data_IF_721378621902
#
_entry.id   IF_721378621902
#
_cell.length_a   1.000
_cell.length_b   1.000
_cell.length_c   1.000
_cell.angle_alpha   90.00
_cell.angle_beta   90.00
_cell.angle_gamma   90.00
#
_symmetry.space_group_name_H-M   'P 1'
#
loop_
_entity.id
_entity.type
_entity.pdbx_description
1 polymer ?
#
# COMPACT_ATOMS: atom_id res chain seq x y z
N UNK A 1 -9.29 1.05 16.55
CA UNK A 1 -10.44 0.38 15.79
C UNK A 1 -10.53 -1.43 16.16
N UNK A 2 -9.21 -1.92 15.61
CA UNK A 2 -9.29 -3.33 16.65
C UNK A 2 -8.43 -3.78 17.54
N UNK A 3 -9.04 -3.23 18.56
CA UNK A 3 -8.23 -3.23 19.92
C UNK A 3 -9.42 -4.88 20.39
N UNK A 4 -8.41 -5.77 20.86
CA UNK A 4 -9.09 -7.30 21.55
C UNK A 4 -10.28 -6.92 22.48
N UNK A 5 -10.51 -6.17 23.44
CA UNK A 5 -11.15 -5.59 24.62
C UNK A 5 -12.14 -4.81 23.85
N UNK A 6 -11.98 -3.49 23.39
CA UNK A 6 -12.90 -2.36 23.26
C UNK A 6 -12.76 -1.88 22.08
N UNK A 7 -12.03 -2.60 21.15
CA UNK A 7 -11.92 -2.30 19.88
C UNK A 7 -13.62 -1.80 18.82
N UNK A 8 -13.91 -1.41 18.64
CA UNK A 8 -15.36 -0.53 17.52
C UNK A 8 -15.96 -2.36 16.75
N UNK A 9 -14.45 -2.64 16.03
CA UNK A 9 -14.94 -3.97 15.77
C UNK A 9 -15.25 -5.03 16.36
N UNK A 10 -15.00 -5.08 17.79
CA UNK A 10 -15.63 -6.00 19.20
C UNK A 10 -16.51 -5.75 19.29
N UNK A 11 -17.00 -4.08 19.38
CA UNK A 11 -18.20 -3.64 19.89
C UNK A 11 -19.44 -3.67 18.73
N UNK A 12 -19.29 -3.96 17.29
CA UNK A 12 -19.74 -3.96 16.56
C UNK A 12 -20.05 -5.55 16.64
N UNK A 13 -18.86 -6.68 16.68
CA UNK A 13 -19.65 -8.09 16.75
C UNK A 13 -20.44 -8.52 17.86
N UNK A 14 -20.74 -7.83 18.94
CA UNK A 14 -21.33 -8.11 20.30
C UNK A 14 -23.03 -7.88 19.41
N UNK A 15 -23.19 -6.93 18.50
CA UNK A 15 -24.45 -6.52 18.10
C UNK A 15 -24.52 -7.71 17.03
N UNK A 16 -24.10 -7.73 16.24
CA UNK A 16 -23.98 -8.32 14.75
C UNK A 16 -23.07 -9.59 15.04
N UNK A 17 -23.45 -10.67 15.01
CA UNK A 17 -22.29 -11.73 14.45
C UNK A 17 -22.08 -11.88 13.18
N UNK A 18 -22.29 -11.61 12.87
CA UNK A 18 -21.86 -11.89 10.94
C UNK A 18 -20.88 -10.62 10.49
N UNK A 19 -21.01 -9.33 11.46
CA UNK A 19 -19.52 -8.30 11.36
C UNK A 19 -18.29 -9.33 10.85
N UNK A 20 -17.96 -9.04 9.60
CA UNK A 20 -16.35 -9.52 9.50
C UNK A 20 -15.78 -8.22 9.94
N UNK A 21 -14.46 -8.14 10.32
CA UNK A 21 -13.49 -7.32 10.86
C UNK A 21 -11.97 -7.86 10.36
N UNK A 22 -11.15 -7.14 9.18
CA UNK A 22 -9.77 -7.12 8.87
C UNK A 22 -9.32 -6.09 9.18
N UNK A 23 -7.92 -6.11 9.66
CA UNK A 23 -6.96 -5.25 9.06
C UNK A 23 -6.33 -5.17 7.94
N UNK A 24 -6.02 -3.34 8.14
CA UNK A 24 -6.32 -3.10 6.80
C UNK A 24 -4.61 -3.97 6.57
N UNK A 25 -4.09 -5.14 5.23
CA UNK A 25 -3.11 -5.61 4.89
C UNK A 25 -1.97 -4.01 4.40
N UNK A 26 -2.35 -3.29 3.56
CA UNK A 26 -1.45 -1.88 3.53
C UNK A 26 -0.72 -1.22 4.32
N UNK A 27 -1.42 -1.39 5.60
CA UNK A 27 -1.01 -1.20 6.75
C UNK A 27 -0.56 -2.26 7.53
N UNK A 28 -0.60 -3.11 7.61
CA UNK A 28 0.47 -4.16 8.14
C UNK A 28 1.63 -4.23 7.72
N UNK A 29 1.56 -4.23 5.97
CA UNK A 29 2.76 -4.32 4.92
C UNK A 29 3.53 -3.24 5.41
N UNK A 30 3.10 -2.10 5.96
CA UNK A 30 3.75 -0.59 6.24
C UNK A 30 4.37 -0.60 7.90
N UNK A 31 3.24 -1.20 8.51
CA UNK A 31 4.13 -1.43 10.24
C UNK A 31 5.31 -2.70 9.84
N UNK A 32 5.08 -3.71 9.42
CA UNK A 32 6.06 -4.83 9.07
C UNK A 32 7.45 -4.33 8.55
N UNK A 33 7.29 -3.37 7.34
CA UNK A 33 8.20 -2.87 6.92
C UNK A 33 8.82 -2.02 8.06
N UNK A 34 8.44 -1.01 8.56
CA UNK A 34 8.91 0.26 9.44
C UNK A 34 9.73 -0.49 10.79
N UNK A 35 9.16 -2.09 11.37
CA UNK A 35 9.85 -2.46 12.50
C UNK A 35 11.16 -3.23 11.74
N UNK A 36 11.05 -3.75 10.41
CA UNK A 36 12.15 -4.53 10.44
C UNK A 36 13.04 -3.32 9.86
N UNK A 37 13.42 -1.87 9.59
CA UNK A 37 13.91 -0.91 9.30
C UNK A 37 14.37 -0.56 10.71
N UNK A 38 14.12 -0.30 11.56
CA UNK A 38 14.34 -0.31 13.26
C UNK A 38 15.44 -1.44 13.75
N UNK A 39 15.65 -2.39 12.75
CA UNK A 39 16.73 -3.58 12.85
C UNK A 39 18.38 -2.48 12.04
N UNK A 40 18.39 -1.62 11.52
CA UNK A 40 19.19 -1.04 11.15
C UNK A 40 19.79 -0.06 12.04
N UNK A 41 21.13 0.52 12.17
CA UNK A 41 21.80 1.18 13.63
C UNK A 41 21.14 2.89 12.78
N UNK A 42 21.12 3.03 11.59
CA UNK A 42 20.53 4.44 11.43
C UNK A 42 18.81 4.08 10.80
N UNK A 43 18.19 5.68 11.32
CA UNK A 43 17.05 5.88 10.78
C UNK A 43 17.25 6.41 9.52
N UNK A 44 16.47 5.60 8.73
CA UNK A 44 16.62 6.12 6.88
C UNK A 44 15.61 6.86 6.60
N UNK A 45 14.33 6.89 7.54
CA UNK A 45 13.23 7.80 7.30
C UNK A 45 13.22 9.17 7.75
N UNK A 46 14.28 8.86 9.18
CA UNK A 46 14.64 10.32 9.81
C UNK A 46 15.65 11.33 9.40
N UNK A 47 16.09 10.38 8.31
CA UNK A 47 17.32 11.61 7.58
C UNK A 47 16.26 12.05 6.19
N UNK A 48 15.57 11.06 6.06
CA UNK A 48 15.25 11.61 4.44
C UNK A 48 14.63 12.75 4.60
N UNK A 49 13.40 12.53 6.13
CA UNK A 49 12.71 14.05 6.57
C UNK A 49 13.61 14.90 6.87
N UNK A 50 14.99 14.74 7.22
CA UNK A 50 15.16 15.90 7.67
C UNK A 50 16.22 16.53 6.54
N UNK A 51 16.82 15.62 5.70
CA UNK A 51 17.34 16.35 4.31
C UNK A 51 15.82 17.35 4.10
N UNK A 52 14.89 16.68 3.74
CA UNK A 52 13.64 17.37 3.06
C UNK A 52 13.11 18.88 3.78
N UNK A 53 13.25 18.80 5.14
CA UNK A 53 12.97 19.99 6.26
C UNK A 53 13.80 21.06 5.68
N UNK A 54 14.98 20.39 5.78
CA UNK A 54 16.45 21.62 5.55
C UNK A 54 15.88 22.18 3.96
N UNK A 55 15.80 21.04 2.88
CA UNK A 55 15.59 21.80 1.40
C UNK A 55 14.38 22.82 1.33
N UNK A 56 13.53 22.73 2.05
CA UNK A 56 12.20 23.66 2.30
C UNK A 56 12.23 24.85 1.53
N UNK A 57 13.31 25.85 2.01
CA UNK A 57 13.74 26.97 1.61
C UNK A 57 13.92 27.34 -0.05
N UNK A 58 13.17 28.10 -0.45
CA UNK A 58 13.37 28.39 -1.69
C UNK A 58 15.03 29.01 -2.12
N UNK A 59 15.95 29.59 -0.71
CA UNK A 59 17.09 29.31 -1.38
C UNK A 59 17.91 28.70 -1.39
N UNK A 60 17.79 27.59 -0.77
CA UNK A 60 18.46 26.46 -0.34
C UNK A 60 17.93 25.72 -1.68
N UNK A 61 16.82 25.36 -1.85
CA UNK A 61 16.55 24.53 -2.85
C UNK A 61 17.54 25.19 -4.55
N UNK A 62 17.53 26.94 -5.08
CA UNK A 62 18.16 27.57 -5.66
C UNK A 62 19.42 27.01 -5.73
N UNK A 63 20.36 26.70 -3.86
CA UNK A 63 21.49 26.70 -3.85
C UNK A 63 21.99 25.34 -4.85
N UNK A 64 21.23 23.78 -3.82
CA UNK A 64 21.28 23.00 -4.40
C UNK A 64 21.71 22.07 -6.15
N UNK A 65 20.18 23.53 -6.37
CA UNK A 65 20.15 23.39 -8.02
C UNK A 65 22.00 23.74 -8.98
N UNK A 66 22.58 23.86 -8.15
CA UNK A 66 23.92 24.60 -9.16
C UNK A 66 24.66 23.25 -8.66
N UNK A 67 24.57 22.43 -7.91
CA UNK A 67 25.52 21.09 -7.25
C UNK A 67 25.09 20.51 -8.10
N UNK A 68 23.46 20.53 -7.88
CA UNK A 68 23.28 19.31 -8.90
C UNK A 68 23.08 19.34 -10.92
N UNK A 69 23.52 20.24 -11.42
CA UNK A 69 23.92 20.86 -12.90
C UNK A 69 25.73 20.86 -13.15
N UNK A 70 26.20 20.87 -11.47
CA UNK A 70 28.04 20.53 -11.55
C UNK A 70 28.04 18.65 -11.30
N UNK A 71 27.22 18.25 -10.98
CA UNK A 71 27.19 16.95 -11.28
C UNK A 71 26.16 16.12 -12.18
N UNK A 72 25.59 16.75 -13.41
CA UNK A 72 25.01 16.38 -14.45
C UNK A 72 23.63 15.88 -13.85
N UNK A 73 23.15 15.78 -13.20
CA UNK A 73 21.85 15.40 -12.93
C UNK A 73 20.72 16.19 -12.90
N UNK A 74 19.89 16.05 -13.90
CA UNK A 74 18.60 17.33 -14.46
C UNK A 74 18.05 17.28 -12.65
N UNK A 75 17.61 18.69 -12.03
CA UNK A 75 17.34 20.01 -11.41
C UNK A 75 15.81 18.78 -11.03
N UNK A 76 15.82 18.17 -9.81
CA UNK A 76 14.58 17.28 -9.28
C UNK A 76 14.68 17.94 -8.23
N UNK A 77 13.26 18.06 -7.76
CA UNK A 77 12.71 18.75 -5.88
C UNK A 77 12.72 17.35 -5.01
N UNK A 78 13.50 17.45 -4.39
CA UNK A 78 13.68 16.29 -2.92
C UNK A 78 12.24 15.92 -2.61
N UNK A 79 11.65 15.03 -2.99
CA UNK A 79 10.62 14.31 -2.82
C UNK A 79 9.95 14.21 -0.96
N UNK A 80 8.80 14.94 -0.61
CA UNK A 80 8.45 14.74 0.63
C UNK A 80 7.95 13.39 1.15
N UNK A 81 8.41 12.69 2.12
CA UNK A 81 8.26 11.31 2.45
C UNK A 81 6.81 11.83 3.76
N UNK A 82 6.17 11.24 3.38
CA UNK A 82 4.82 10.69 4.49
C UNK A 82 4.66 9.72 5.25
N UNK A 83 5.05 10.07 6.32
CA UNK A 83 5.60 8.91 7.73
C UNK A 83 4.29 7.39 7.37
N UNK A 84 2.53 8.22 7.08
CA UNK A 84 1.40 7.50 7.11
C UNK A 84 1.59 6.39 5.65
N UNK A 85 2.64 6.61 4.85
CA UNK A 85 2.69 6.15 3.07
C UNK A 85 3.83 5.86 3.07
N UNK A 86 4.00 4.48 3.40
CA UNK A 86 5.24 3.91 3.07
C UNK A 86 6.22 3.95 1.73
N UNK A 87 5.15 3.69 0.73
CA UNK A 87 5.61 3.98 -0.90
C UNK A 87 5.81 5.51 -0.57
N UNK A 88 5.70 6.54 -0.12
CA UNK A 88 6.40 7.63 -0.32
C UNK A 88 8.05 7.53 -0.15
N UNK A 89 8.43 6.37 1.57
CA UNK A 89 9.45 6.35 1.33
C UNK A 89 10.37 5.66 -0.09
N UNK A 90 10.55 4.93 -0.42
CA UNK A 90 10.74 4.49 -1.80
C UNK A 90 11.44 5.49 -2.69
N UNK A 91 10.63 6.52 -2.80
CA UNK A 91 10.62 7.22 -4.15
C UNK A 91 11.29 8.64 -3.57
N UNK A 92 11.60 8.57 -1.97
CA UNK A 92 11.75 9.45 -1.16
C UNK A 92 13.32 9.45 -1.15
N UNK A 93 13.74 8.10 -1.39
CA UNK A 93 15.24 7.51 -0.92
C UNK A 93 15.87 7.29 -2.12
N UNK A 94 14.82 7.08 -3.78
CA UNK A 94 15.88 6.88 -4.99
C UNK A 94 16.33 8.14 -5.41
N UNK A 95 15.20 9.51 -5.03
CA UNK A 95 15.30 10.80 -5.13
C UNK A 95 16.59 11.15 -4.35
N UNK A 96 17.02 11.11 -3.23
CA UNK A 96 18.15 11.48 -2.47
C UNK A 96 19.13 10.40 -2.72
N UNK A 97 19.49 9.12 -2.97
CA UNK A 97 20.17 8.63 -4.12
C UNK A 97 20.60 8.74 -4.98
N UNK A 98 20.00 9.32 -6.22
CA UNK A 98 20.25 9.77 -7.45
C UNK A 98 21.10 11.24 -7.14
N UNK A 99 20.59 11.90 -6.43
CA UNK A 99 21.65 13.10 -5.80
C UNK A 99 22.48 13.49 -5.04
N UNK A 100 22.72 12.10 -4.67
CA UNK A 100 23.83 11.73 -2.74
C UNK A 100 25.27 12.54 -3.22
N UNK A 101 26.02 12.60 -3.94
CA UNK A 101 27.20 13.44 -4.15
C UNK A 101 27.02 14.85 -4.57
N UNK A 102 25.94 15.46 -5.03
CA UNK A 102 24.97 16.71 -5.12
C UNK A 102 24.87 17.17 -3.68
N UNK A 103 24.09 16.29 -3.05
CA UNK A 103 23.86 16.66 -1.41
C UNK A 103 24.75 16.95 -0.76
N UNK A 104 25.81 15.88 -0.93
CA UNK A 104 27.61 16.19 -0.16
C UNK A 104 27.84 16.95 -0.30
N UNK A 105 28.15 17.40 -1.40
CA UNK A 105 29.08 18.54 -1.66
C UNK A 105 28.29 20.09 -1.37
N UNK A 106 26.78 19.63 -1.56
CA UNK A 106 26.30 21.22 -1.10
C UNK A 106 25.78 21.00 0.54
N UNK A 107 25.68 20.49 1.07
CA UNK A 107 26.00 20.03 2.24
C UNK A 107 27.45 20.58 3.26
N UNK A 108 28.24 20.18 2.67
CA UNK A 108 29.44 20.56 2.75
C UNK A 108 30.13 21.89 2.58
N UNK A 109 29.48 22.63 1.57
CA UNK A 109 29.42 24.15 1.37
C UNK A 109 28.79 25.02 2.63
N UNK A 110 27.70 24.42 2.55
CA UNK A 110 26.71 24.83 4.20
C UNK A 110 27.43 25.10 5.28
N UNK A 111 28.20 23.91 5.55
CA UNK A 111 28.58 23.86 6.77
C UNK A 111 30.17 24.66 6.47
N UNK A 112 30.73 25.19 5.31
CA UNK A 112 31.85 26.04 5.69
C UNK A 112 31.25 27.41 5.74
N UNK A 113 30.22 27.62 5.15
CA UNK A 113 29.50 28.74 5.22
C UNK A 113 28.82 29.65 6.77
N UNK A 114 29.91 29.91 7.61
CA UNK A 114 30.01 30.60 9.07
C UNK A 114 28.38 31.48 9.52
N UNK A 115 27.68 31.82 8.21
CA UNK A 115 26.55 32.81 8.57
C UNK A 115 25.39 32.57 8.67
N UNK A 116 24.79 31.47 9.76
CA UNK A 116 23.75 30.85 10.05
C UNK A 116 23.12 30.55 11.01
N UNK A 117 22.06 30.63 11.88
CA UNK A 117 21.41 30.33 12.92
C UNK A 117 21.55 28.92 13.50
N UNK A 118 21.74 29.08 14.77
CA UNK A 118 22.37 27.62 15.66
C UNK A 118 21.39 26.51 15.45
N UNK A 119 20.09 26.76 15.45
CA UNK A 119 19.12 25.32 14.92
C UNK A 119 19.47 24.95 13.52
N UNK A 120 19.41 25.90 12.16
CA UNK A 120 20.12 24.96 11.00
C UNK A 120 21.48 24.90 10.94
N UNK A 121 22.45 25.38 11.90
CA UNK A 121 23.60 24.71 12.55
C UNK A 121 23.91 23.32 12.45
N UNK A 122 22.82 22.89 13.53
CA UNK A 122 22.90 21.42 13.91
C UNK A 122 22.42 20.04 12.72
N UNK A 123 21.09 20.87 12.02
CA UNK A 123 20.76 19.85 10.88
C UNK A 123 21.65 19.84 10.14
N UNK A 124 22.03 21.07 9.20
CA UNK A 124 23.43 21.09 8.09
C UNK A 124 24.54 20.34 8.83
N UNK A 125 25.12 20.37 9.84
CA UNK A 125 26.17 19.12 10.31
C UNK A 125 25.60 18.08 10.48
N UNK A 126 24.74 17.87 11.16
CA UNK A 126 24.36 16.37 10.68
C UNK A 126 24.03 15.70 9.42
N UNK A 127 23.26 16.46 8.25
CA UNK A 127 22.75 16.08 7.03
C UNK A 127 24.61 15.89 6.40
N UNK A 128 25.34 16.67 6.23
CA UNK A 128 26.97 16.57 6.05
C UNK A 128 27.38 15.27 6.79
N UNK A 129 27.51 15.20 7.54
CA UNK A 129 27.80 14.12 8.55
C UNK A 129 27.06 12.43 7.61
N UNK A 130 26.20 12.47 7.90
CA UNK A 130 25.28 11.39 7.38
C UNK A 130 25.67 10.77 5.64
N UNK A 131 25.35 12.43 5.01
CA UNK A 131 26.02 11.98 3.64
C UNK A 131 27.19 11.77 3.55
N UNK A 132 27.93 11.72 4.04
CA UNK A 132 29.59 11.77 4.24
C UNK A 132 30.28 10.59 4.61
N UNK A 133 28.92 9.96 5.33
CA UNK A 133 29.65 8.43 5.95
C UNK A 133 29.31 7.10 5.04
N UNK A 134 30.09 6.34 4.24
CA UNK A 134 29.62 5.59 3.12
C UNK A 134 29.26 4.50 3.79
N UNK A 135 28.40 4.19 4.83
CA UNK A 135 27.97 3.49 5.35
C UNK A 135 26.97 3.50 6.00
N UNK A 136 26.67 4.62 5.66
CA UNK A 136 24.95 5.75 5.84
C UNK A 136 24.84 4.93 4.25
N UNK A 137 25.20 5.72 3.29
CA UNK A 137 24.80 5.36 1.81
C UNK A 137 24.83 4.09 1.49
N UNK A 138 25.77 2.77 2.20
CA UNK A 138 24.97 1.42 2.14
C UNK A 138 23.88 0.85 2.71
N UNK A 139 23.26 1.61 3.83
CA UNK A 139 21.70 1.14 4.02
C UNK A 139 20.99 1.81 3.51
N UNK A 140 21.43 2.83 2.77
CA UNK A 140 20.11 3.65 1.70
C UNK A 140 20.18 2.68 0.34
N UNK A 141 21.54 2.30 -0.28
CA UNK A 141 20.69 1.12 -1.03
C UNK A 141 20.35 0.14 -1.20
N UNK A 142 20.92 -0.59 -0.21
CA UNK A 142 19.95 -1.29 0.59
C UNK A 142 18.71 -1.52 0.81
N UNK A 143 18.17 -0.63 1.25
CA UNK A 143 16.58 0.01 1.38
C UNK A 143 15.84 -0.46 -0.01
N UNK A 144 16.80 0.77 -0.84
CA UNK A 144 16.47 1.01 -1.92
C UNK A 144 16.40 -0.39 -3.33
N UNK A 145 16.57 -1.41 -2.92
CA UNK A 145 16.84 -2.76 -3.02
C UNK A 145 15.72 -3.68 -2.69
N UNK A 146 15.70 -3.24 -1.24
CA UNK A 146 14.48 -4.31 -0.31
C UNK A 146 13.44 -3.75 -0.71
N UNK A 147 12.70 -2.60 -0.37
CA UNK A 147 11.59 -1.81 -0.46
C UNK A 147 10.65 -2.42 -1.81
N UNK A 148 11.09 -2.26 -2.50
CA UNK A 148 10.10 -2.83 -3.65
C UNK A 148 9.48 -3.97 -3.68
N UNK A 149 10.01 -4.84 -2.69
CA UNK A 149 9.22 -6.50 -2.49
C UNK A 149 7.56 -6.10 -1.60
N UNK A 150 7.90 -4.55 -1.08
CA UNK A 150 6.88 -4.31 0.12
C UNK A 150 5.84 -3.30 -0.78
N UNK A 151 6.61 -2.93 -1.62
CA UNK A 151 6.03 -1.57 -2.55
C UNK A 151 4.98 -2.08 -3.23
N UNK A 152 5.66 -3.08 -4.15
CA UNK A 152 4.59 -3.82 -5.31
C UNK A 152 3.74 -4.63 -4.94
N UNK A 153 3.80 -5.73 -3.69
CA UNK A 153 2.26 -5.72 -2.82
C UNK A 153 1.05 -4.87 -2.59
N UNK A 154 2.00 -3.68 -1.99
CA UNK A 154 1.30 -2.70 -1.32
C UNK A 154 0.51 -1.91 -2.86
N UNK A 155 1.03 -1.40 -3.71
CA UNK A 155 0.90 -0.54 -4.79
C UNK A 155 -0.87 -2.04 -5.29
N UNK A 156 -0.53 -3.02 -5.62
CA UNK A 156 -1.43 -3.68 -5.68
C UNK A 156 -3.06 -3.86 -5.06
N UNK A 157 -2.65 -4.10 -3.60
CA UNK A 157 -3.67 -4.03 -2.58
C UNK A 157 -4.11 -2.39 -2.52
N UNK A 158 -3.50 -1.63 -3.05
CA UNK A 158 -4.45 -0.20 -3.54
C UNK A 158 -5.08 -0.10 -4.36
N UNK A 159 -5.09 -1.06 -5.31
CA UNK A 159 -5.75 -0.70 -7.06
C UNK A 159 -7.47 -0.79 -6.60
N UNK A 160 -7.99 -0.21 -7.91
CA UNK A 160 -9.20 -0.08 -7.80
C UNK A 160 -10.27 -1.20 -7.99
N UNK A 161 -9.51 -2.08 -8.32
CA UNK A 161 -10.02 -3.49 -8.86
C UNK A 161 -10.24 -4.23 -7.27
N UNK A 162 -11.93 -5.00 -7.16
CA UNK A 162 -11.25 -6.01 -5.66
C UNK A 162 -10.76 -6.96 -5.92
N UNK A 163 -10.28 -7.05 -4.85
CA UNK A 163 -9.03 -7.86 -5.20
C UNK A 163 -9.13 -8.76 -3.86
N UNK A 164 -10.41 -8.87 -3.20
CA UNK A 164 -9.91 -10.06 -2.57
C UNK A 164 -10.26 -11.54 -2.15
N UNK A 165 -10.25 -11.78 -3.37
CA UNK A 165 -10.62 -13.09 -4.26
C UNK A 165 -9.29 -13.77 -4.18
N UNK A 166 -8.03 -12.80 -4.69
CA UNK A 166 -6.40 -12.67 -4.76
C UNK A 166 -5.76 -12.60 -3.37
N UNK A 167 -6.43 -12.01 -2.45
CA UNK A 167 -5.64 -10.71 -1.02
C UNK A 167 -4.68 -12.01 -0.58
N UNK A 168 -5.26 -13.04 -0.29
CA UNK A 168 -4.87 -14.41 0.10
C UNK A 168 -3.09 -14.70 -0.21
N UNK A 169 -3.31 -15.25 -1.77
CA UNK A 169 -1.96 -15.04 -2.61
C UNK A 169 -1.57 -13.90 -2.61
N UNK A 170 -1.82 -12.92 -2.69
CA UNK A 170 -1.16 -11.45 -2.73
C UNK A 170 -0.18 -11.38 -1.16
N UNK A 171 -0.48 -11.56 -0.42
CA UNK A 171 0.23 -11.69 0.89
C UNK A 171 1.17 -12.94 1.01
N UNK A 172 0.84 -13.86 0.46
CA UNK A 172 1.67 -14.85 0.02
C UNK A 172 3.21 -14.78 -0.08
N UNK A 173 3.03 -13.67 -1.31
CA UNK A 173 4.22 -13.45 -2.52
C UNK A 173 5.55 -12.79 -1.54
N UNK A 174 4.88 -12.22 -0.69
CA UNK A 174 5.88 -11.75 0.37
C UNK A 174 6.44 -12.32 1.43
N UNK A 175 6.15 -13.89 1.34
CA UNK A 175 6.97 -14.72 1.85
C UNK A 175 8.56 -15.04 1.09
N UNK A 176 8.31 -14.70 -0.16
CA UNK A 176 9.48 -14.90 -1.01
C UNK A 176 11.10 -14.14 -0.54
N UNK A 177 10.54 -13.00 0.59
CA UNK A 177 11.92 -12.84 1.47
C UNK A 177 12.53 -13.35 2.27
N UNK A 178 12.21 -14.73 2.34
CA UNK A 178 12.66 -15.77 2.70
C UNK A 178 13.95 -16.53 2.05
N UNK A 179 13.50 -16.17 0.86
CA UNK A 179 14.66 -16.73 -0.27
C UNK A 179 16.00 -16.17 -0.63
N UNK A 180 15.85 -14.78 0.46
CA UNK A 180 16.86 -13.11 0.69
C UNK A 180 17.96 -13.94 1.27
N UNK A 181 17.64 -14.83 2.23
CA UNK A 181 18.69 -15.03 3.66
C UNK A 181 18.48 -16.56 4.52
N UNK A 182 17.50 -17.09 3.84
CA UNK A 182 17.57 -18.57 4.48
C UNK A 182 18.08 -19.38 3.08
N UNK A 183 19.00 -20.41 3.84
CA UNK A 183 18.95 -21.40 2.56
C UNK A 183 17.77 -22.12 1.57
N UNK A 184 17.88 -22.39 0.83
CA UNK A 184 16.69 -23.04 -0.11
C UNK A 184 16.18 -24.43 0.46
N UNK A 185 17.17 -25.75 0.69
CA UNK A 185 16.59 -26.87 1.39
C UNK A 185 16.19 -26.77 2.53
N UNK A 186 16.35 -25.61 3.36
CA UNK A 186 15.27 -25.08 4.88
C UNK A 186 13.93 -24.52 4.48
N UNK A 187 14.14 -23.67 3.30
CA UNK A 187 12.54 -23.34 2.79
C UNK A 187 11.72 -24.53 2.58
N UNK A 188 11.89 -25.68 1.71
CA UNK A 188 11.12 -26.84 1.76
C UNK A 188 10.61 -27.48 3.00
N UNK A 189 11.44 -27.59 4.50
CA UNK A 189 11.35 -28.04 5.25
C UNK A 189 10.66 -27.53 6.67
N UNK A 190 9.82 -26.66 6.13
CA UNK A 190 9.19 -25.72 6.54
C UNK A 190 9.86 -25.04 8.45
N UNK A 191 11.02 -25.61 8.67
CA UNK A 191 11.60 -25.79 9.58
C UNK A 191 12.97 -24.59 10.01
N UNK A 192 11.95 -23.03 10.70
CA UNK A 192 12.69 -22.13 10.85
C UNK A 192 13.29 -21.69 12.31
N UNK A 193 14.58 -22.54 12.11
CA UNK A 193 15.75 -22.37 13.24
C UNK A 193 16.37 -21.03 13.13
N UNK A 194 17.16 -20.65 14.08
CA UNK A 194 18.19 -19.19 13.60
C UNK A 194 19.31 -19.31 13.23
N UNK A 195 19.47 -20.55 13.29
CA UNK A 195 21.17 -21.73 12.50
C UNK A 195 21.18 -21.50 11.01
N UNK A 196 20.15 -21.18 10.35
CA UNK A 196 19.78 -21.68 9.04
C UNK A 196 19.77 -20.22 7.95
N UNK A 197 20.13 -19.29 8.06
CA UNK A 197 21.21 -18.30 7.57
C UNK A 197 22.27 -18.87 5.86
N UNK A 198 22.02 -18.34 5.52
CA UNK A 198 22.79 -18.03 4.65
C UNK A 198 24.07 -17.56 5.17
N UNK A 199 25.35 -17.54 4.53
CA UNK A 199 26.68 -16.74 4.59
C UNK A 199 26.48 -15.38 4.07
N UNK A 200 27.07 -14.38 4.80
CA UNK A 200 26.98 -13.00 4.42
C UNK A 200 27.58 -13.21 2.96
N UNK A 201 28.01 -13.82 2.18
CA UNK A 201 27.97 -13.42 0.72
C UNK A 201 27.10 -13.40 -0.35
N UNK A 202 26.00 -14.96 0.53
CA UNK A 202 24.70 -15.50 -0.14
C UNK A 202 23.56 -15.11 -0.05
N UNK A 203 23.46 -13.71 1.11
CA UNK A 203 22.46 -12.77 1.33
C UNK A 203 22.00 -11.96 -0.06
N UNK A 204 21.06 -11.79 -0.53
CA UNK A 204 20.53 -10.68 -1.22
C UNK A 204 20.56 -9.46 -0.76
N UNK A 205 21.28 -8.56 -1.14
CA UNK A 205 21.65 -6.89 -0.42
C UNK A 205 20.95 -6.28 -1.91
N UNK A 206 20.72 -6.46 -3.57
CA UNK A 206 20.43 -6.03 -4.35
C UNK A 206 22.07 -5.43 -5.07
N UNK A 207 21.38 -5.38 -6.47
CA UNK A 207 23.13 -5.41 -7.13
C UNK A 207 23.44 -3.78 -7.41
N UNK A 208 22.81 -3.15 -6.91
CA UNK A 208 23.55 -1.78 -6.19
C UNK A 208 24.39 -1.61 -5.16
N UNK A 209 23.96 -2.46 -3.51
CA UNK A 209 24.47 -2.90 -2.71
C UNK A 209 25.75 -3.39 -3.13
N UNK A 210 25.72 -4.41 -3.41
CA UNK A 210 27.15 -5.07 -3.98
C UNK A 210 27.65 -4.20 -4.46
N UNK A 211 27.60 -3.29 -6.00
CA UNK A 211 28.61 -3.00 -6.43
C UNK A 211 29.25 -2.02 -5.59
N UNK A 212 28.91 -1.37 -4.64
CA UNK A 212 29.40 -0.35 -3.77
C UNK A 212 29.61 -0.80 -2.85
N UNK A 213 29.51 -1.81 -2.40
CA UNK A 213 30.50 -3.03 -1.67
C UNK A 213 31.81 -3.11 -2.37
N UNK A 214 31.84 -3.64 -3.92
CA UNK A 214 32.97 -3.56 -4.24
C UNK A 214 33.74 -2.32 -4.75
N UNK A 215 33.15 -1.37 -4.57
CA UNK A 215 33.86 -0.43 -5.49
C UNK A 215 34.44 0.84 -3.64
N UNK A 216 33.49 0.32 -2.57
CA UNK A 216 34.38 1.20 -1.32
C UNK A 216 34.56 -0.02 0.05
N UNK A 217 34.76 -1.20 -0.59
CA UNK A 217 35.06 -1.97 0.71
C UNK A 217 36.09 -1.30 1.81
N UNK A 218 37.04 -0.99 1.57
CA UNK A 218 37.89 -0.73 2.88
C UNK A 218 37.30 0.41 4.12
N UNK A 219 36.42 1.14 3.50
CA UNK A 219 35.56 2.15 4.62
C UNK A 219 34.58 1.57 5.30
N UNK A 220 34.08 0.63 4.97
CA UNK A 220 32.68 -0.22 5.21
C UNK A 220 32.72 -0.94 6.26
N UNK A 221 31.28 -0.99 7.37
CA UNK A 221 31.64 -2.14 8.71
C UNK A 221 31.01 -3.19 7.95
N UNK A 222 31.09 -3.77 6.89
CA UNK A 222 30.51 -5.15 6.29
C UNK A 222 29.90 -6.38 7.64
N UNK A 223 30.63 -6.47 8.40
CA UNK A 223 30.18 -7.05 9.55
C UNK A 223 29.27 -6.85 10.26
N UNK A 224 28.97 -5.32 10.52
CA UNK A 224 28.10 -5.13 11.10
C UNK A 224 26.71 -4.84 10.48
N UNK A 225 27.24 -4.24 8.98
CA UNK A 225 25.89 -4.61 7.68
C UNK A 225 25.39 -5.76 7.82
N UNK A 226 26.24 -7.08 7.37
CA UNK A 226 25.56 -8.59 7.35
C UNK A 226 24.81 -8.72 8.51
N UNK A 227 24.61 -8.36 9.93
CA UNK A 227 24.32 -8.38 10.81
C UNK A 227 23.24 -8.01 11.04
N UNK A 228 23.32 -6.46 10.67
CA UNK A 228 21.58 -5.55 10.35
C UNK A 228 20.73 -6.28 9.52
N UNK A 229 21.10 -6.36 8.36
CA UNK A 229 20.63 -7.12 7.34
C UNK A 229 19.94 -8.23 7.15
N UNK A 230 20.43 -9.08 8.23
CA UNK A 230 19.93 -10.50 8.48
C UNK A 230 18.48 -10.22 9.41
N UNK A 231 19.20 -9.09 10.69
CA UNK A 231 17.93 -8.88 11.76
C UNK A 231 16.73 -8.14 11.02
N UNK A 232 17.09 -7.61 9.99
CA UNK A 232 15.77 -7.13 9.13
C UNK A 232 14.90 -8.00 8.60
N UNK A 233 15.58 -8.77 8.03
CA UNK A 233 14.81 -9.81 7.42
C UNK A 233 14.19 -11.07 8.27
N UNK A 234 15.06 -10.84 9.47
CA UNK A 234 14.52 -11.99 10.93
C UNK A 234 13.01 -10.94 11.27
N UNK A 235 13.41 -9.91 11.70
CA UNK A 235 12.42 -9.35 12.29
C UNK A 235 11.05 -9.28 10.84
N UNK A 236 11.32 -9.00 9.75
CA UNK A 236 10.60 -8.75 8.67
C UNK A 236 9.45 -10.19 8.72
N UNK A 237 9.71 -11.24 9.06
CA UNK A 237 9.62 -12.44 8.77
C UNK A 237 8.50 -13.59 10.53
N UNK A 238 9.07 -12.13 11.03
CA UNK A 238 8.96 -12.86 12.77
C UNK A 238 7.58 -11.72 12.44
N UNK A 239 7.34 -10.22 12.29
CA UNK A 239 5.96 -9.33 12.04
C UNK A 239 5.21 -10.00 11.34
N UNK A 240 5.46 -10.30 10.07
CA UNK A 240 4.33 -11.24 9.22
C UNK A 240 3.56 -12.60 9.83
N UNK A 241 4.72 -13.59 10.24
CA UNK A 241 3.97 -14.66 11.23
C UNK A 241 2.98 -14.41 12.28
N UNK A 242 3.58 -13.01 12.97
CA UNK A 242 1.96 -12.60 14.21
C UNK A 242 1.34 -11.90 13.41
N UNK A 243 1.23 -10.80 12.37
CA UNK A 243 0.19 -9.94 12.26
C UNK A 243 -0.06 -10.11 11.20
N UNK A 244 0.16 -11.16 10.06
CA UNK A 244 -0.78 -11.29 8.54
C UNK A 244 -1.93 -12.38 8.87
N UNK A 245 -3.17 -11.78 8.10
CA UNK A 245 -4.20 -12.70 8.37
C UNK A 245 -3.80 -14.11 7.25
N UNK A 246 -2.81 -14.93 7.28
CA UNK A 246 -2.19 -15.85 6.22
C UNK A 246 -3.87 -17.50 6.87
N UNK A 247 -4.35 -17.60 7.66
CA UNK A 247 -5.34 -18.76 8.11
C UNK A 247 -6.64 -18.00 8.51
N UNK A 248 -6.93 -16.72 7.80
CA UNK A 248 -7.97 -16.20 7.88
C UNK A 248 -9.11 -17.00 7.02
N UNK A 249 -10.06 -17.89 7.46
CA UNK A 249 -10.87 -18.46 6.83
C UNK A 249 -11.83 -17.23 5.37
N UNK A 250 -12.19 -16.29 6.22
CA UNK A 250 -12.45 -15.59 4.87
C UNK A 250 -11.78 -14.98 3.24
N UNK A 251 -10.49 -15.18 3.96
CA UNK A 251 -9.72 -14.75 2.97
C UNK A 251 -9.05 -16.13 2.21
N UNK A 252 -9.04 -17.07 2.76
CA UNK A 252 -9.02 -18.56 2.20
C UNK A 252 -10.22 -18.78 1.11
N UNK A 253 -11.56 -18.70 1.59
CA UNK A 253 -12.71 -19.07 0.86
C UNK A 253 -13.16 -17.87 -0.27
N UNK A 254 -12.64 -16.68 -0.26
CA UNK A 254 -12.57 -15.94 -1.12
C UNK A 254 -11.90 -16.10 -2.41
N UNK A 255 -11.23 -16.90 -2.69
CA UNK A 255 -10.22 -17.76 -3.54
C UNK A 255 -11.23 -18.09 -4.23
N UNK A 256 -12.49 -18.53 -4.01
CA UNK A 256 -13.60 -19.28 -4.91
C UNK A 256 -14.02 -18.01 -5.93
N UNK A 257 -14.40 -16.74 -5.94
CA UNK A 257 -14.44 -15.56 -6.70
C UNK A 257 -13.34 -15.48 -7.65
N UNK A 258 -12.15 -16.44 -7.63
CA UNK A 258 -11.18 -15.91 -8.72
C UNK A 258 -11.13 -17.03 -9.98
N UNK A 259 -11.88 -16.37 -11.14
CA UNK A 259 -12.02 -17.43 -12.43
C UNK A 259 -10.61 -17.95 -12.82
N UNK A 260 -9.68 -17.55 -12.47
CA UNK A 260 -8.53 -18.48 -12.68
C UNK A 260 -8.13 -19.62 -12.21
N UNK A 261 -8.93 -19.73 -10.95
CA UNK A 261 -8.82 -20.94 -10.25
C UNK A 261 -10.25 -21.48 -9.97
N UNK A 262 -11.02 -21.80 -10.90
CA UNK A 262 -12.33 -22.56 -11.21
C UNK A 262 -11.96 -23.79 -10.47
N UNK A 263 -10.61 -24.68 -11.52
CA UNK A 263 -11.14 -26.02 -11.36
C UNK A 263 -10.42 -25.84 -10.01
N UNK A 264 -9.81 -25.39 -9.04
CA UNK A 264 -9.53 -25.81 -7.93
C UNK A 264 -9.97 -25.39 -7.15
N UNK A 265 -11.02 -24.53 -6.70
CA UNK A 265 -11.92 -24.10 -5.94
C UNK A 265 -13.00 -25.26 -5.50
N UNK A 266 -13.52 -25.39 -4.29
CA UNK A 266 -14.31 -26.25 -3.52
C UNK A 266 -15.81 -25.61 -3.17
N UNK A 267 -16.91 -26.10 -3.92
CA UNK A 267 -18.39 -25.40 -3.55
C UNK A 267 -18.28 -25.04 -1.87
N UNK A 268 -17.59 -26.06 -1.20
CA UNK A 268 -17.96 -25.23 0.30
C UNK A 268 -17.01 -24.29 0.89
N UNK A 269 -16.63 -23.53 -0.61
CA UNK A 269 -16.04 -21.86 -0.11
C UNK A 269 -17.20 -20.93 -0.53
N UNK A 270 -18.17 -21.31 -1.54
CA UNK A 270 -19.23 -20.36 -1.70
C UNK A 270 -20.49 -20.78 -0.32
N UNK A 271 -20.29 -22.14 -0.07
CA UNK A 271 -21.42 -22.76 1.11
C UNK A 271 -20.95 -21.68 2.27
N UNK A 272 -19.61 -21.25 2.37
CA UNK A 272 -19.00 -20.52 3.47
C UNK A 272 -19.83 -19.13 3.77
N UNK A 273 -19.74 -18.51 2.60
CA UNK A 273 -20.10 -17.10 2.32
C UNK A 273 -21.70 -16.75 2.53
N UNK A 274 -21.96 -18.00 2.28
CA UNK A 274 -23.54 -17.98 1.65
C UNK A 274 -24.32 -18.37 3.59
N UNK A 275 -23.65 -18.95 3.95
CA UNK A 275 -24.31 -19.81 5.70
C UNK A 275 -23.63 -17.95 6.20
N UNK A 276 -22.79 -17.92 6.12
CA UNK A 276 -22.48 -16.36 6.78
C UNK A 276 -23.16 -15.22 6.12
N UNK A 277 -23.40 -15.06 5.20
CA UNK A 277 -24.27 -13.81 4.53
C UNK A 277 -25.48 -14.00 3.98
N UNK A 278 -26.38 -14.87 4.31
CA UNK A 278 -27.27 -14.93 3.58
C UNK A 278 -28.15 -14.15 2.38
N UNK A 279 -27.65 -12.81 2.61
CA UNK A 279 -28.08 -12.03 1.84
C UNK A 279 -27.36 -11.97 0.15
N UNK A 280 -26.59 -12.81 0.38
CA UNK A 280 -25.53 -13.12 -0.98
C UNK A 280 -26.69 -13.67 -1.90
N UNK A 281 -27.88 -14.46 -1.32
CA UNK A 281 -28.94 -15.38 -2.09
C UNK A 281 -30.02 -14.31 -2.64
N UNK A 282 -30.86 -14.51 -3.87
CA UNK A 282 -31.49 -13.70 -4.24
C UNK A 282 -32.59 -13.54 -2.92
N UNK A 283 -32.75 -14.40 -2.21
CA UNK A 283 -34.31 -14.36 -1.43
C UNK A 283 -33.63 -13.94 0.00
N UNK A 284 -32.61 -13.95 0.32
CA UNK A 284 -31.94 -13.93 1.26
C UNK A 284 -31.59 -14.88 2.71
N UNK A 285 -32.44 -16.23 1.68
CA UNK A 285 -32.73 -17.12 2.63
C UNK A 285 -31.84 -18.42 2.29
N UNK A 286 -31.53 -19.37 3.06
CA UNK A 286 -30.68 -20.38 2.45
C UNK A 286 -31.69 -21.91 2.51
N UNK A 287 -32.63 -21.99 1.45
CA UNK A 287 -33.44 -22.97 1.30
C UNK A 287 -32.35 -23.98 0.80
N UNK A 288 -32.38 -24.94 0.94
CA UNK A 288 -31.71 -26.59 0.54
C UNK A 288 -32.23 -26.10 -1.49
N UNK A 289 -33.16 -26.16 -1.32
CA UNK A 289 -33.76 -25.97 -3.45
C UNK A 289 -33.12 -25.00 -3.78
N UNK A 290 -32.25 -23.93 -3.37
CA UNK A 290 -31.56 -23.01 -3.71
C UNK A 290 -30.15 -23.01 -3.41
N UNK A 291 -29.59 -23.71 -2.95
CA UNK A 291 -28.14 -24.32 -2.48
C UNK A 291 -27.94 -25.37 -3.84
N UNK A 292 -28.88 -26.17 -3.89
CA UNK A 292 -28.69 -27.20 -5.14
C UNK A 292 -28.87 -26.39 -6.39
N UNK A 293 -29.57 -25.37 -6.57
CA UNK A 293 -29.61 -24.38 -8.01
C UNK A 293 -27.92 -23.97 -7.96
N UNK A 294 -27.76 -23.05 -6.75
CA UNK A 294 -26.26 -23.14 -6.84
C UNK A 294 -25.28 -24.31 -7.04
N UNK A 295 -25.33 -25.02 -6.35
CA UNK A 295 -24.17 -25.81 -6.44
C UNK A 295 -24.37 -26.62 -7.92
N UNK A 296 -25.38 -26.67 -8.65
CA UNK A 296 -25.28 -27.24 -9.96
C UNK A 296 -25.06 -26.41 -10.60
N UNK A 297 -24.99 -25.19 -10.94
CA UNK A 297 -24.64 -23.83 -11.76
C UNK A 297 -23.38 -23.89 -11.23
N UNK A 298 -22.92 -23.56 -10.55
CA UNK A 298 -21.28 -23.37 -10.00
C UNK A 298 -20.48 -24.84 -10.36
N UNK A 299 -20.96 -25.93 -10.41
CA UNK A 299 -20.29 -26.99 -11.58
C UNK A 299 -20.38 -27.11 -12.11
N UNK A 300 -21.51 -26.88 -13.25
CA UNK A 300 -21.02 -26.31 -14.65
C UNK A 300 -20.28 -25.05 -14.77
N UNK A 301 -20.11 -23.70 -14.57
CA UNK A 301 -19.32 -23.35 -14.37
C UNK A 301 -17.74 -23.50 -14.45
N UNK A 302 -17.76 -24.74 -13.76
CA UNK A 302 -15.98 -24.77 -13.35
C UNK A 302 -15.34 -25.57 -14.43
N UNK A 303 -16.23 -26.54 -15.57
CA UNK A 303 -15.89 -27.01 -17.08
C UNK A 303 -16.30 -26.34 -17.76
N UNK A 304 -16.68 -25.11 -17.77
CA UNK A 304 -16.98 -24.13 -18.95
C UNK A 304 -15.84 -24.09 -19.67
N UNK A 305 -15.24 -24.78 -20.79
CA UNK A 305 -14.26 -24.41 -21.63
C UNK A 305 -14.18 -22.72 -22.36
N UNK A 306 -15.71 -22.07 -22.66
CA UNK A 306 -15.65 -20.54 -23.01
C UNK A 306 -14.74 -19.82 -22.27
N UNK A 307 -14.77 -19.85 -21.04
CA UNK A 307 -13.87 -19.31 -19.73
C UNK A 307 -12.19 -18.88 -20.14
N UNK A 308 -11.36 -20.14 -20.64
CA UNK A 308 -10.42 -19.65 -20.74
C UNK A 308 -9.99 -19.14 -21.95
N UNK A 309 -10.63 -18.88 -23.04
CA UNK A 309 -10.64 -17.46 -24.16
C UNK A 309 -11.36 -16.29 -23.83
N UNK A 310 -11.77 -16.03 -22.74
CA UNK A 310 -11.98 -14.74 -21.90
C UNK A 310 -11.07 -13.60 -21.39
N UNK A 311 -10.99 -12.94 -22.36
CA UNK A 311 -9.57 -11.53 -22.40
C UNK A 311 -10.78 -10.56 -21.45
N UNK A 312 -10.97 -10.85 -19.59
CA UNK A 312 -11.15 -9.67 -18.97
C UNK A 312 -9.89 -9.23 -18.25
N UNK A 313 -9.46 -7.87 -17.97
CA UNK A 313 -8.34 -7.10 -17.09
C UNK A 313 -9.20 -7.36 -15.46
N UNK A 314 -10.62 -7.30 -15.27
CA UNK A 314 -11.11 -7.07 -14.14
C UNK A 314 -12.38 -8.43 -13.35
N UNK A 315 -11.76 -8.48 -12.53
CA UNK A 315 -12.56 -9.85 -11.90
C UNK A 315 -13.94 -9.69 -11.80
N UNK A 316 -14.56 -8.51 -11.36
CA UNK A 316 -15.74 -7.73 -11.35
C UNK A 316 -16.50 -7.70 -12.34
N UNK A 317 -16.14 -7.36 -13.48
CA UNK A 317 -16.62 -7.40 -15.10
C UNK A 317 -16.05 -8.52 -15.67
N UNK A 318 -15.58 -9.69 -15.15
CA UNK A 318 -15.53 -10.80 -15.60
C UNK A 318 -17.02 -12.15 -15.17
N UNK A 319 -16.94 -11.56 -13.59
CA UNK A 319 -18.52 -11.89 -13.36
C UNK A 319 -19.62 -11.46 -13.95
N UNK A 320 -19.99 -10.00 -14.41
CA UNK A 320 -20.68 -9.72 -14.41
C UNK A 320 -20.78 -10.39 -16.30
N UNK A 321 -20.22 -10.65 -16.35
CA UNK A 321 -20.69 -11.13 -18.21
C UNK A 321 -21.07 -12.60 -18.03
N UNK A 322 -20.16 -13.52 -16.99
CA UNK A 322 -20.63 -14.78 -16.76
C UNK A 322 -22.13 -14.57 -16.17
N UNK A 323 -22.47 -13.72 -15.46
CA UNK A 323 -23.89 -13.28 -14.97
C UNK A 323 -24.86 -14.00 -16.00
N UNK A 324 -24.66 -13.86 -16.94
CA UNK A 324 -25.98 -14.18 -18.22
C UNK A 324 -26.04 -15.90 -18.69
N UNK A 325 -25.07 -16.53 -18.04
CA UNK A 325 -24.98 -18.10 -17.94
C UNK A 325 -25.60 -18.14 -16.27
N UNK A 326 -24.47 -17.97 -15.98
CA UNK A 326 -24.49 -18.40 -14.43
C UNK A 326 -24.20 -17.27 -13.48
N UNK A 327 -26.06 -16.58 -13.42
CA UNK A 327 -27.07 -16.42 -12.64
C UNK A 327 -26.29 -16.01 -11.16
N UNK A 328 -27.23 -17.15 -10.85
CA UNK A 328 -27.20 -17.23 -9.07
C UNK A 328 -25.46 -17.04 -8.43
N UNK A 329 -24.41 -18.22 -9.14
CA UNK A 329 -23.04 -17.99 -9.33
C UNK A 329 -22.44 -16.36 -9.19
N UNK A 330 -22.72 -16.30 -9.86
CA UNK A 330 -22.11 -14.22 -10.25
C UNK A 330 -22.56 -13.99 -9.48
N UNK A 331 -23.86 -13.58 -8.94
CA UNK A 331 -24.12 -13.31 -8.20
C UNK A 331 -23.83 -12.98 -6.51
N UNK A 332 -23.35 -13.95 -6.38
CA UNK A 332 -22.72 -14.73 -4.87
C UNK A 332 -21.30 -14.45 -5.09
N UNK A 333 -20.71 -14.70 -5.96
CA UNK A 333 -19.33 -13.97 -6.25
C UNK A 333 -19.27 -12.87 -6.35
N UNK A 334 -19.93 -11.58 -7.26
CA UNK A 334 -19.82 -10.02 -6.71
C UNK A 334 -20.37 -9.97 -5.37
N UNK A 335 -21.51 -10.26 -4.79
CA UNK A 335 -21.55 -10.12 -3.67
C UNK A 335 -20.00 -10.41 -2.36
N UNK A 336 -19.44 -11.23 -2.69
CA UNK A 336 -17.83 -11.84 -1.76
C UNK A 336 -17.08 -10.55 -2.31
N UNK A 337 -17.04 -10.14 -3.63
CA UNK A 337 -15.83 -9.09 -4.04
C UNK A 337 -16.13 -7.94 -3.63
N UNK A 338 -17.17 -7.33 -3.03
CA UNK A 338 -17.80 -5.96 -2.54
C UNK A 338 -17.16 -6.56 -0.89
N UNK A 339 -16.34 -7.15 0.28
CA UNK A 339 -15.59 -7.40 1.18
C UNK A 339 -14.40 -6.67 0.29
N UNK A 340 -14.24 -5.41 1.28
CA UNK A 340 -13.17 -4.69 1.16
C UNK A 340 -11.72 -5.41 1.41
N UNK A 341 -10.67 -5.37 0.42
CA UNK A 341 -9.61 -5.89 0.69
C UNK A 341 -8.48 -5.32 1.10
N UNK A 342 -8.81 -3.70 1.25
CA UNK A 342 -8.23 -2.72 1.83
C UNK A 342 -8.56 -1.69 1.94
N UNK A 343 -7.89 -0.30 2.89
CA UNK A 343 -8.69 0.71 3.22
C UNK A 343 -8.63 1.88 2.29
N UNK A 344 -7.59 1.35 1.17
CA UNK A 344 -7.40 2.34 0.18
C UNK A 344 -8.28 3.68 -0.70
N UNK A 345 -9.94 2.50 -0.89
CA UNK A 345 -11.06 3.37 -1.24
C UNK A 345 -11.17 4.83 -0.23
N UNK A 346 -11.33 4.22 1.01
CA UNK A 346 -11.11 5.08 2.15
C UNK A 346 -10.62 6.26 2.51
N UNK A 347 -9.00 5.92 1.99
CA UNK A 347 -8.13 6.57 1.95
C UNK A 347 -8.02 7.87 0.80
N UNK A 348 -8.48 7.47 -0.24
CA UNK A 348 -8.67 8.25 -1.27
C UNK A 348 -10.37 9.20 -1.07
N UNK A 349 -10.65 9.08 -0.33
CA UNK A 349 -12.01 9.44 -0.48
C UNK A 349 -11.64 11.09 1.31
N UNK A 350 -10.76 10.07 2.12
CA UNK A 350 -10.06 11.43 2.56
C UNK A 350 -9.37 12.22 2.56
N UNK A 351 -8.93 11.60 1.47
CA UNK A 351 -7.54 12.64 0.84
C UNK A 351 -8.52 13.49 0.04
N UNK A 352 -9.53 13.71 -0.73
CA UNK A 352 -10.73 14.47 -1.36
C UNK A 352 -11.14 15.15 -0.10
N UNK A 353 -11.15 14.92 1.17
CA UNK A 353 -11.68 15.63 2.32
C UNK A 353 -10.69 16.94 2.55
N UNK A 354 -9.34 16.51 2.52
CA UNK A 354 -8.41 17.20 3.26
C UNK A 354 -7.73 18.49 2.30
N UNK A 355 -7.75 18.28 0.76
CA UNK A 355 -8.26 18.76 0.19
C UNK A 355 -9.43 19.91 0.14
N UNK A 356 -10.34 19.78 0.33
CA UNK A 356 -11.52 20.46 0.65
C UNK A 356 -11.33 21.38 1.85
N UNK A 357 -10.75 20.76 3.00
CA UNK A 357 -9.98 22.10 4.01
C UNK A 357 -9.12 22.87 3.25
N UNK A 358 -9.65 23.73 2.96
CA UNK A 358 -8.19 24.59 2.81
C UNK A 358 -9.10 25.83 3.34
N UNK A 359 -7.20 26.72 3.65
CA UNK A 359 -8.05 28.07 4.58
C UNK A 359 -9.36 28.79 4.21
N UNK A 360 -9.60 28.64 3.05
CA UNK A 360 -11.05 29.59 2.84
C UNK A 360 -12.02 28.51 2.49
N UNK A 361 -12.05 27.29 3.57
CA UNK A 361 -13.42 26.44 3.50
C UNK A 361 -12.91 25.70 4.94
N UNK A 362 -12.78 26.32 6.19
CA UNK A 362 -12.18 25.50 7.72
C UNK A 362 -13.79 25.13 8.03
N UNK A 363 -14.48 25.75 8.05
CA UNK A 363 -15.95 25.49 8.72
C UNK A 363 -16.79 25.18 7.84
N UNK A 364 -16.95 24.19 6.83
CA UNK A 364 -17.99 23.81 6.35
C UNK A 364 -18.90 22.71 6.83
N UNK A 365 -20.11 22.79 6.81
CA UNK A 365 -21.11 22.08 7.96
C UNK A 365 -20.82 20.41 6.88
N UNK A 366 -21.05 19.02 8.22
CA UNK A 366 -21.39 18.01 7.41
C UNK A 366 -21.64 17.67 6.59
N UNK A 367 -23.46 18.04 6.63
CA UNK A 367 -24.20 17.97 5.22
C UNK A 367 -23.40 18.71 4.25
N UNK A 368 -22.96 19.78 4.10
CA UNK A 368 -22.52 20.15 2.93
C UNK A 368 -20.84 19.44 2.30
N UNK A 369 -20.83 18.90 3.54
CA UNK A 369 -19.27 18.35 2.87
C UNK A 369 -19.70 16.28 2.68
N UNK A 370 -20.75 16.16 3.29
CA UNK A 370 -21.36 14.73 2.76
C UNK A 370 -22.23 14.66 1.28
N UNK A 371 -22.26 15.88 1.13
CA UNK A 371 -23.07 16.09 -0.36
C UNK A 371 -22.02 16.40 -1.07
N UNK A 372 -21.12 17.36 -0.87
CA UNK A 372 -19.79 17.55 -2.07
C UNK A 372 -18.81 16.56 -2.18
N UNK A 373 -18.77 15.30 -1.35
CA UNK A 373 -18.48 13.85 -1.15
C UNK A 373 -18.70 12.94 -2.57
N UNK A 374 -20.08 13.37 -2.04
CA UNK A 374 -21.05 12.26 -2.84
C UNK A 374 -20.74 12.78 -4.39
N UNK A 375 -20.91 13.99 -4.33
CA UNK A 375 -21.05 14.37 -5.89
C UNK A 375 -19.43 14.25 -5.98
N UNK A 376 -18.36 14.52 -5.56
CA UNK A 376 -17.43 14.44 -5.97
C UNK A 376 -16.45 12.59 -6.20
N UNK A 377 -17.25 12.01 -5.70
CA UNK A 377 -16.51 10.19 -5.90
C UNK A 377 -17.66 10.12 -7.04
N UNK A 378 -18.96 9.98 -7.43
CA UNK A 378 -19.88 9.96 -8.58
C UNK A 378 -19.72 10.86 -9.81
N UNK A 379 -18.60 11.38 -10.01
CA UNK A 379 -17.69 12.25 -10.66
C UNK A 379 -16.22 11.61 -10.95
N UNK A 380 -16.20 10.75 -12.53
CA UNK A 380 -15.42 10.16 -13.07
C UNK A 380 -15.16 11.39 -14.75
N UNK A 381 -15.55 12.45 -14.35
CA UNK A 381 -15.66 13.32 -15.80
C UNK A 381 -14.60 14.58 -14.99
N UNK A 382 -14.70 15.49 -15.67
CA UNK A 382 -14.47 17.06 -15.81
C UNK A 382 -15.33 17.66 -15.64
N UNK A 383 -15.43 18.70 -14.62
CA UNK A 383 -16.38 19.61 -14.18
C UNK A 383 -17.48 20.12 -15.57
N UNK A 384 -16.44 20.62 -16.36
CA UNK A 384 -16.70 21.19 -17.90
C UNK A 384 -17.79 20.23 -18.96
N UNK A 385 -17.31 19.02 -19.10
CA UNK A 385 -18.13 18.26 -19.73
C UNK A 385 -19.26 17.27 -19.00
N UNK A 386 -19.81 17.90 -17.64
CA UNK A 386 -21.14 17.62 -16.99
C UNK A 386 -22.17 17.91 -17.69
N UNK A 387 -23.04 17.21 -17.79
CA UNK A 387 -24.66 17.40 -18.65
C UNK A 387 -25.16 17.15 -18.04
N UNK A 388 -26.31 18.56 -17.26
CA UNK A 388 -26.97 18.70 -15.51
C UNK A 388 -28.29 18.79 -16.58
N UNK A 389 -29.07 17.72 -15.75
CA UNK A 389 -30.45 17.93 -16.37
C UNK A 389 -31.09 19.46 -16.26
N UNK A 390 -31.73 19.43 -17.21
CA UNK A 390 -32.58 20.98 -17.23
C UNK A 390 -33.05 21.41 -16.35
N UNK A 391 -33.94 20.15 -15.50
CA UNK A 391 -34.82 20.52 -14.47
C UNK A 391 -33.93 21.27 -13.51
N UNK A 392 -32.89 20.46 -13.10
CA UNK A 392 -31.48 21.04 -12.24
C UNK A 392 -31.41 22.06 -12.23
N UNK A 393 -30.79 22.82 -13.47
CA UNK A 393 -30.36 24.12 -14.41
C UNK A 393 -31.91 25.14 -14.10
N UNK A 394 -32.36 24.43 -14.03
CA UNK A 394 -33.95 25.32 -13.74
C UNK A 394 -34.24 25.85 -12.54
N UNK A 395 -33.92 24.62 -11.39
CA UNK A 395 -34.06 24.90 -10.25
C UNK A 395 -33.24 25.94 -9.55
N UNK A 396 -32.21 25.81 -9.98
CA UNK A 396 -30.89 26.11 -9.36
C UNK A 396 -30.58 27.96 -10.11
N UNK A 397 -31.65 27.92 -11.19
CA UNK A 397 -31.11 29.20 -11.78
C UNK A 397 -32.16 30.13 -10.62
N UNK A 398 -33.86 29.85 -10.61
CA UNK A 398 -34.68 30.05 -9.51
C UNK A 398 -34.04 30.30 -8.51
N UNK A 399 -33.31 29.41 -7.92
CA UNK A 399 -32.92 29.75 -6.07
C UNK A 399 -31.78 31.14 -6.25
N UNK A 400 -31.07 31.34 -7.63
CA UNK A 400 -29.77 32.46 -7.94
C UNK A 400 -30.78 33.41 -8.18
N UNK A 401 -31.76 33.36 -8.38
CA UNK A 401 -32.39 34.69 -8.62
C UNK A 401 -33.07 35.21 -7.40
N UNK A 402 -33.81 34.33 -6.75
CA UNK A 402 -34.20 34.92 -5.71
C UNK A 402 -33.42 35.04 -4.47
N UNK A 403 -31.82 34.72 -4.18
CA UNK A 403 -31.01 34.94 -3.30
C UNK A 403 -30.67 36.24 -4.08
N UNK A 404 -30.84 37.00 -5.08
CA UNK A 404 -29.90 38.41 -5.66
C UNK A 404 -31.14 38.81 -5.76
N UNK A 405 -32.21 39.00 -4.84
CA UNK A 405 -33.53 39.90 -4.94
C UNK A 405 -34.06 39.29 -3.62
N UNK A 406 -33.82 38.94 -3.00
CA UNK A 406 -34.68 39.04 -1.33
C UNK A 406 -33.28 40.18 -0.24
N UNK A 407 -32.79 41.16 -1.12
CA UNK A 407 -32.49 42.54 -0.15
C UNK A 407 -33.05 43.10 -0.87
#
# INVERSE_FOLDING_TARGET
MLGQNSGVGTLLKQVHSSVYTIGCPCHLIHITANKAADSLPISVEDIVITIYYYLESSRRKRSLQKFQELYSVEFQKIIKHVHTQWLSLGKSLKRILLHWDALYEFFKSEVSNQQNKVVSAKRKFHNYHVCGDPNTKLYFLFLDGVLPIFEDTNKVLQSDEPLTHALHETLNKLRGILVRFVKPDIIRSNDFAECNHKTSGMIMIGHSTEQYIKDNRPQLYLAKFFKCVVSFYVTTCQCMKKKFPYNDPVLLHAEVANIKRREQVSFQSVEYFVNQFPALLPTCENTPEQLDELQNEFFLYQVDSEIDTMSVHRIDHAWVILNKKYKVSSDAMLGILVILHSNADCDRVFSIVTKNQTAFCSNMSLQLLESLLIKKINNHGVCYEQKHLEDLLKAAKKATYAALHDD
#
